data_IF_521175536554
#
_entry.id   IF_521175536554
#
_cell.length_a   1.000
_cell.length_b   1.000
_cell.length_c   1.000
_cell.angle_alpha   90.00
_cell.angle_beta   90.00
_cell.angle_gamma   90.00
#
_symmetry.space_group_name_H-M   'P 1'
#
loop_
_entity.id
_entity.type
_entity.pdbx_description
1 polymer ?
#
# COMPACT_ATOMS: atom_id res chain seq x y z
N UNK A 1 10.94 -12.01 -37.70
CA UNK A 1 9.87 -11.88 -37.16
C UNK A 1 10.53 -11.27 -35.77
N UNK A 2 10.27 -9.69 -34.99
CA UNK A 2 11.00 -9.48 -34.35
C UNK A 2 9.85 -9.84 -33.24
N UNK A 3 10.13 -10.64 -31.99
CA UNK A 3 9.23 -10.56 -31.29
C UNK A 3 9.47 -9.48 -30.33
N UNK A 4 8.25 -8.79 -30.29
CA UNK A 4 8.38 -7.47 -29.02
C UNK A 4 8.46 -8.34 -27.80
N UNK A 5 9.72 -7.68 -27.23
CA UNK A 5 10.36 -8.26 -25.42
C UNK A 5 8.66 -7.78 -24.72
N UNK A 6 8.21 -8.89 -23.97
CA UNK A 6 7.49 -8.44 -22.83
C UNK A 6 7.86 -7.90 -21.90
N UNK A 7 6.89 -6.89 -21.62
CA UNK A 7 7.18 -5.90 -20.43
C UNK A 7 6.71 -6.22 -19.18
N UNK A 8 6.49 -7.87 -18.71
CA UNK A 8 6.37 -8.73 -17.93
C UNK A 8 6.98 -8.22 -16.58
N UNK A 9 6.61 -7.65 -15.27
CA UNK A 9 7.71 -6.87 -14.28
C UNK A 9 8.65 -8.08 -13.67
N UNK A 10 9.65 -7.79 -13.92
CA UNK A 10 10.90 -8.42 -13.55
C UNK A 10 10.44 -8.37 -11.90
N UNK A 11 10.37 -9.50 -10.99
CA UNK A 11 10.57 -9.29 -9.73
C UNK A 11 11.89 -9.44 -9.27
N UNK A 12 12.74 -8.17 -9.37
CA UNK A 12 14.19 -8.48 -8.48
C UNK A 12 14.14 -9.47 -7.14
N UNK A 13 14.71 -10.59 -7.31
CA UNK A 13 14.56 -11.19 -5.96
C UNK A 13 15.37 -10.62 -5.36
N UNK A 14 14.49 -10.09 -4.13
CA UNK A 14 15.29 -9.74 -2.78
C UNK A 14 15.85 -10.36 -2.57
N UNK A 15 17.50 -10.10 -1.94
CA UNK A 15 18.66 -11.01 -1.17
C UNK A 15 17.55 -10.69 -0.07
N UNK A 16 17.84 -12.16 0.59
CA UNK A 16 16.94 -12.50 1.71
C UNK A 16 17.83 -11.70 3.43
N UNK A 17 17.35 -10.40 3.20
CA UNK A 17 17.62 -9.59 4.29
C UNK A 17 16.19 -9.71 4.89
N UNK A 18 15.91 -9.83 6.51
CA UNK A 18 14.23 -9.77 7.28
C UNK A 18 13.91 -8.59 7.03
N UNK A 19 13.13 -8.40 6.22
CA UNK A 19 12.45 -7.58 5.99
C UNK A 19 11.25 -7.41 6.59
N UNK A 20 11.10 -6.60 7.86
CA UNK A 20 10.39 -6.86 8.52
C UNK A 20 8.60 -6.45 7.90
N UNK A 21 7.93 -7.68 7.95
CA UNK A 21 6.69 -8.20 7.39
C UNK A 21 6.31 -7.02 8.23
N UNK A 22 4.96 -6.47 6.99
CA UNK A 22 4.04 -5.52 7.55
C UNK A 22 2.76 -5.60 6.98
N UNK A 23 1.85 -5.27 7.88
CA UNK A 23 0.27 -5.53 7.26
C UNK A 23 -0.30 -4.12 7.28
N UNK A 24 -0.67 -3.52 6.13
CA UNK A 24 -1.64 -2.49 6.38
C UNK A 24 -3.08 -3.14 6.09
N UNK A 25 -3.69 -2.36 7.13
CA UNK A 25 -5.04 -2.85 7.37
C UNK A 25 -6.10 -1.14 7.41
N UNK A 26 -7.02 -1.26 6.02
CA UNK A 26 -7.65 -0.39 5.73
C UNK A 26 -9.14 -0.57 6.38
N UNK A 27 -9.66 0.34 7.01
CA UNK A 27 -10.95 0.29 7.48
C UNK A 27 -11.77 1.98 6.81
N UNK A 28 -13.15 2.02 7.23
CA UNK A 28 -13.36 3.17 6.25
C UNK A 28 -13.16 4.06 7.21
N UNK A 29 -12.90 4.46 8.45
CA UNK A 29 -12.33 5.69 9.25
C UNK A 29 -10.86 5.07 9.72
N UNK A 30 -10.19 4.64 9.58
CA UNK A 30 -9.03 3.90 9.70
C UNK A 30 -8.23 3.35 8.69
N UNK A 31 -6.83 3.90 8.83
CA UNK A 31 -5.71 3.28 8.13
C UNK A 31 -4.68 2.93 9.41
N UNK A 32 -4.21 1.61 9.19
CA UNK A 32 -2.90 1.31 10.32
C UNK A 32 -2.23 0.78 9.25
N UNK A 33 -0.78 0.65 10.26
CA UNK A 33 0.29 0.22 9.49
C UNK A 33 1.00 -1.14 11.26
N UNK A 34 0.81 -2.32 11.30
CA UNK A 34 1.48 -2.65 11.81
C UNK A 34 2.28 -3.93 11.64
N UNK A 35 3.24 -3.96 12.23
CA UNK A 35 4.83 -4.59 12.73
C UNK A 35 4.29 -6.13 12.59
N UNK A 36 4.68 -7.21 12.26
CA UNK A 36 4.94 -8.53 12.05
C UNK A 36 5.90 -9.09 12.36
N UNK A 37 6.05 -10.43 13.35
CA UNK A 37 4.79 -10.51 13.74
C UNK A 37 4.92 -10.44 15.00
N UNK A 38 5.35 -9.05 15.67
CA UNK A 38 4.88 -8.82 17.32
C UNK A 38 3.45 -8.24 17.28
N UNK A 39 2.67 -7.58 15.87
CA UNK A 39 1.60 -6.95 15.94
C UNK A 39 1.38 -5.81 16.72
N UNK A 40 2.49 -5.04 16.35
CA UNK A 40 2.78 -3.79 17.11
C UNK A 40 2.37 -2.51 16.62
N UNK A 41 1.85 -1.88 16.22
CA UNK A 41 1.10 -0.67 15.92
C UNK A 41 1.85 0.32 15.57
N UNK A 42 2.84 0.74 14.36
CA UNK A 42 3.57 1.90 13.68
C UNK A 42 2.97 3.02 13.33
N UNK A 43 2.10 3.11 12.88
CA UNK A 43 0.96 3.82 12.25
C UNK A 43 -0.33 3.92 12.50
N UNK A 44 -0.98 4.78 12.82
CA UNK A 44 -2.40 5.37 12.84
C UNK A 44 -3.04 6.51 11.63
N UNK A 45 -3.97 6.40 10.89
CA UNK A 45 -4.77 7.73 10.37
C UNK A 45 -5.87 7.07 10.76
N UNK A 46 -6.79 8.10 11.34
CA UNK A 46 -7.93 8.27 11.72
C UNK A 46 -8.58 9.62 10.15
N UNK A 47 -9.46 8.94 9.47
CA UNK A 47 -10.74 9.88 8.88
C UNK A 47 -11.71 10.24 10.20
N UNK A 48 -12.13 11.33 10.16
CA UNK A 48 -13.13 11.54 11.17
C UNK A 48 -14.49 12.02 10.60
N UNK A 49 -14.79 12.64 9.44
CA UNK A 49 -16.07 12.73 8.75
C UNK A 49 -16.42 11.97 7.93
N UNK A 50 -15.56 12.07 7.48
CA UNK A 50 -15.49 10.94 5.89
C UNK A 50 -14.72 9.74 5.43
N UNK A 51 -15.38 8.98 5.01
CA UNK A 51 -15.12 7.16 5.11
C UNK A 51 -14.54 7.44 4.00
N UNK A 52 -13.25 6.21 3.93
CA UNK A 52 -12.80 5.90 2.90
C UNK A 52 -13.97 4.71 2.43
N UNK A 53 -13.71 4.94 0.68
CA UNK A 53 -14.93 4.22 -0.17
C UNK A 53 -13.62 2.65 -0.98
N UNK A 54 -12.43 3.45 -1.49
CA UNK A 54 -11.51 2.75 -1.87
C UNK A 54 -10.12 2.88 -1.23
N UNK A 55 -9.57 1.82 -1.40
CA UNK A 55 -7.68 2.19 -1.46
C UNK A 55 -7.05 1.20 -2.58
N UNK A 56 -5.94 1.54 -2.90
CA UNK A 56 -5.13 0.66 -3.96
C UNK A 56 -3.75 0.74 -3.86
N UNK A 57 -3.07 -0.06 -3.56
CA UNK A 57 -1.78 -0.01 -3.70
C UNK A 57 -1.19 0.20 -5.29
N UNK A 58 -0.26 1.53 -5.30
CA UNK A 58 0.25 1.58 -6.51
C UNK A 58 1.44 2.38 -6.33
N UNK A 59 2.62 2.76 -7.56
CA UNK A 59 3.73 3.39 -7.09
C UNK A 59 3.62 4.99 -8.11
N UNK A 60 4.02 5.81 -7.04
CA UNK A 60 3.87 7.08 -7.67
C UNK A 60 5.69 7.28 -8.16
N UNK A 61 6.74 7.59 -9.20
CA UNK A 61 7.82 7.66 -9.50
C UNK A 61 9.05 6.86 -8.80
N UNK A 62 8.29 5.27 -8.60
CA UNK A 62 8.80 4.16 -8.54
C UNK A 62 8.69 3.95 -7.10
N UNK A 63 7.89 4.91 -5.90
CA UNK A 63 8.21 4.62 -4.85
C UNK A 63 6.35 4.23 -4.40
N UNK A 64 6.80 3.06 -3.37
CA UNK A 64 4.94 2.38 -3.66
C UNK A 64 4.45 3.16 -2.59
N UNK A 65 3.13 3.44 -2.86
CA UNK A 65 2.21 4.43 -2.22
C UNK A 65 0.78 3.69 -2.00
N UNK A 66 0.16 3.60 -1.29
CA UNK A 66 -1.11 3.11 -0.52
C UNK A 66 -2.03 4.87 -1.49
N UNK A 67 -2.85 4.57 -2.07
CA UNK A 67 -4.12 5.52 -2.13
C UNK A 67 -5.35 5.61 -1.98
N UNK A 68 -5.58 6.48 -0.96
CA UNK A 68 -6.89 6.08 -0.64
C UNK A 68 -8.00 7.48 -1.50
N UNK A 69 -9.35 6.85 -1.28
CA UNK A 69 -10.30 7.36 -2.14
C UNK A 69 -11.29 7.84 -0.91
N UNK A 70 -12.19 9.14 -0.59
CA UNK A 70 -12.96 9.18 0.44
C UNK A 70 -13.88 9.54 -0.32
N UNK A 71 -15.23 9.51 0.36
CA UNK A 71 -16.76 9.59 0.01
C UNK A 71 -16.46 11.17 -0.38
N UNK A 72 -16.39 12.07 -0.37
CA UNK A 72 -15.74 13.34 -0.88
C UNK A 72 -15.80 13.53 -2.50
N UNK A 73 -14.55 12.29 -2.70
CA UNK A 73 -13.92 12.22 -3.69
C UNK A 73 -12.65 12.62 -3.75
N UNK A 74 -12.19 13.31 -2.07
CA UNK A 74 -10.83 13.49 -1.79
C UNK A 74 -9.94 12.45 -1.75
N UNK A 75 -8.57 12.32 -3.16
CA UNK A 75 -7.55 11.56 -2.44
C UNK A 75 -6.70 11.63 -1.77
N UNK A 76 -6.25 10.80 -0.76
CA UNK A 76 -5.49 10.83 0.17
C UNK A 76 -3.97 9.92 0.17
#
# INVERSE_FOLDING_TARGET
TLTKSSLSPTYSVSVDEDIPQILIAVAEFEVKVIALPTFSQLFSHKCEDIPLVKAQATHVRGYPVLMCLAADGKVL
#
